data_IF_751547831133
#
_entry.id   IF_751547831133
#
_cell.length_a   1.000
_cell.length_b   1.000
_cell.length_c   1.000
_cell.angle_alpha   90.00
_cell.angle_beta   90.00
_cell.angle_gamma   90.00
#
_symmetry.space_group_name_H-M   'P 1'
#
loop_
_entity.id
_entity.type
_entity.pdbx_description
1 polymer ?
#
# COMPACT_ATOMS: atom_id res chain seq x y z
N UNK A 1 1.81 -54.07 30.00
CA UNK A 1 1.20 -52.54 29.25
C UNK A 1 1.02 -51.76 30.12
N UNK A 2 1.64 -50.71 30.55
CA UNK A 2 1.57 -50.06 32.27
C UNK A 2 1.20 -48.93 31.50
N UNK A 3 -0.31 -48.33 32.21
CA UNK A 3 -0.22 -47.14 31.27
C UNK A 3 0.53 -45.69 32.34
N UNK A 4 0.82 -45.06 30.86
CA UNK A 4 1.07 -43.67 31.92
C UNK A 4 0.92 -43.15 32.21
N UNK A 5 1.57 -42.59 33.78
CA UNK A 5 0.87 -42.37 35.39
C UNK A 5 0.28 -40.72 34.85
N UNK A 6 -0.68 -40.38 35.74
CA UNK A 6 -1.67 -40.05 35.24
C UNK A 6 -1.21 -37.86 35.03
N UNK A 7 -0.19 -38.11 35.17
CA UNK A 7 1.13 -36.84 36.39
C UNK A 7 1.39 -36.35 34.55
N UNK A 8 1.58 -37.28 33.85
CA UNK A 8 2.22 -37.19 32.68
C UNK A 8 1.54 -36.81 31.33
N UNK A 9 0.43 -37.83 31.46
CA UNK A 9 -0.63 -36.52 30.94
C UNK A 9 -1.52 -35.35 31.07
N UNK A 10 -1.38 -34.99 32.10
CA UNK A 10 -1.61 -33.43 33.01
C UNK A 10 -1.05 -32.72 32.43
N UNK A 11 -0.05 -33.01 32.55
CA UNK A 11 1.33 -31.80 32.60
C UNK A 11 1.53 -31.97 30.54
N UNK A 12 1.54 -33.19 29.68
CA UNK A 12 0.94 -32.65 28.38
C UNK A 12 -0.11 -32.17 27.73
N UNK A 13 -0.86 -32.24 28.76
CA UNK A 13 -2.21 -31.71 28.64
C UNK A 13 -2.23 -29.79 28.77
N UNK A 14 -1.81 -29.67 29.58
CA UNK A 14 -1.46 -28.03 29.91
C UNK A 14 -0.33 -27.43 28.86
N UNK A 15 0.65 -28.12 28.71
CA UNK A 15 1.79 -27.86 27.59
C UNK A 15 0.96 -27.36 26.54
N UNK A 16 0.26 -28.37 26.09
CA UNK A 16 -0.87 -28.40 24.78
C UNK A 16 -1.55 -27.39 24.65
N UNK A 17 -2.43 -27.00 25.94
CA UNK A 17 -3.37 -26.18 25.94
C UNK A 17 -2.46 -24.31 25.89
N UNK A 18 -1.32 -24.53 26.69
CA UNK A 18 -0.73 -22.99 26.79
C UNK A 18 -0.03 -22.86 24.97
N UNK A 19 -0.02 -23.98 24.44
CA UNK A 19 0.67 -23.57 23.18
C UNK A 19 -0.92 -23.23 22.14
N UNK A 20 -1.93 -24.08 22.64
CA UNK A 20 -3.07 -23.35 21.76
C UNK A 20 -3.77 -22.18 22.28
N UNK A 21 -3.60 -21.71 23.03
CA UNK A 21 -3.79 -20.30 23.74
C UNK A 21 -2.95 -19.48 23.42
N UNK A 22 -1.28 -19.44 23.12
CA UNK A 22 -0.74 -18.88 22.15
C UNK A 22 -0.76 -18.51 21.08
N UNK A 23 -1.03 -19.67 20.24
CA UNK A 23 -1.55 -19.55 18.77
C UNK A 23 -2.98 -18.95 18.51
N UNK A 24 -3.78 -19.19 19.36
CA UNK A 24 -4.99 -18.39 19.13
C UNK A 24 -4.76 -16.46 19.53
N UNK A 25 -3.73 -16.16 20.70
CA UNK A 25 -3.54 -15.21 20.66
C UNK A 25 -2.84 -14.38 19.91
N UNK A 26 -1.74 -15.21 19.15
CA UNK A 26 -1.03 -14.61 18.10
C UNK A 26 -1.78 -14.45 16.95
N UNK A 27 -2.45 -15.52 16.48
CA UNK A 27 -3.47 -15.73 14.81
C UNK A 27 -4.33 -14.16 15.69
N UNK A 28 -4.72 -13.74 16.79
CA UNK A 28 -5.71 -12.52 17.27
C UNK A 28 -4.71 -11.27 16.96
N UNK A 29 -3.74 -11.43 17.47
CA UNK A 29 -2.57 -10.06 17.00
C UNK A 29 -2.22 -9.90 15.73
N UNK A 30 -2.11 -11.11 14.54
CA UNK A 30 -1.91 -10.68 13.25
C UNK A 30 -3.00 -10.49 12.53
N UNK A 31 -4.55 -10.64 12.58
CA UNK A 31 -5.70 -10.06 12.73
C UNK A 31 -5.98 -8.40 12.88
N UNK A 32 -5.59 -8.30 13.66
CA UNK A 32 -6.21 -6.77 14.99
C UNK A 32 -4.84 -6.12 14.12
N UNK A 33 -4.02 -6.54 13.76
CA UNK A 33 -2.98 -5.45 12.98
C UNK A 33 -3.28 -5.17 11.67
N UNK A 34 -3.38 -6.28 10.89
CA UNK A 34 -4.29 -6.52 9.58
C UNK A 34 -5.17 -5.22 9.63
N UNK A 35 -5.89 -5.43 10.34
CA UNK A 35 -7.63 -4.65 10.15
C UNK A 35 -7.02 -3.11 10.54
N UNK A 36 -5.93 -2.49 11.01
CA UNK A 36 -5.55 -1.30 11.39
C UNK A 36 -5.03 -0.86 10.52
N UNK A 37 -4.02 -1.78 9.60
CA UNK A 37 -3.77 -1.53 8.42
C UNK A 37 -4.73 -1.42 7.08
N UNK A 38 -5.17 -1.86 7.32
CA UNK A 38 -6.72 -2.27 6.11
C UNK A 38 -7.12 -0.66 6.26
N UNK A 39 -7.51 -0.55 7.28
CA UNK A 39 -8.07 0.75 8.04
C UNK A 39 -7.28 2.07 7.04
N UNK A 40 -6.16 2.17 7.51
CA UNK A 40 -5.61 3.37 7.23
C UNK A 40 -5.47 3.44 5.80
N UNK A 41 -5.25 1.89 4.67
CA UNK A 41 -5.81 1.69 3.69
C UNK A 41 -6.79 2.46 2.89
N UNK A 42 -7.89 1.96 3.27
CA UNK A 42 -9.30 2.37 3.28
C UNK A 42 -9.80 3.81 3.31
N UNK A 43 -9.14 4.86 4.42
CA UNK A 43 -9.25 5.91 4.65
C UNK A 43 -8.90 6.45 3.16
N UNK A 44 -7.16 6.33 3.11
CA UNK A 44 -6.38 6.71 1.97
C UNK A 44 -7.77 6.68 0.73
N UNK A 45 -8.67 5.65 0.73
CA UNK A 45 -9.54 5.59 -0.52
C UNK A 45 -10.45 6.03 -1.08
N UNK A 46 -10.90 6.89 0.19
CA UNK A 46 -12.28 7.75 0.21
C UNK A 46 -12.63 8.57 -0.79
N UNK A 47 -13.67 8.43 -1.53
CA UNK A 47 -14.06 9.57 -2.42
C UNK A 47 -14.74 10.92 -2.20
N UNK A 48 -14.27 11.15 -0.98
CA UNK A 48 -14.43 12.93 -0.29
C UNK A 48 -13.47 13.32 0.21
N UNK A 49 -13.08 13.91 0.57
CA UNK A 49 -11.94 15.17 1.23
C UNK A 49 -12.05 14.18 3.01
N UNK A 50 -11.20 14.13 3.50
CA UNK A 50 -10.67 13.14 4.83
C UNK A 50 -11.03 14.27 5.60
N UNK A 51 -12.10 14.13 6.66
CA UNK A 51 -12.66 14.69 7.73
C UNK A 51 -11.54 14.78 8.82
N UNK A 52 -11.68 15.68 9.92
CA UNK A 52 -11.20 15.55 11.29
C UNK A 52 -11.46 14.30 12.11
N UNK A 53 -12.30 13.29 11.85
CA UNK A 53 -12.86 12.04 12.20
C UNK A 53 -11.68 10.94 11.32
N UNK A 54 -11.69 11.37 10.22
CA UNK A 54 -11.21 10.32 9.58
C UNK A 54 -9.46 10.76 9.96
N UNK A 55 -8.99 11.72 9.85
CA UNK A 55 -7.51 12.09 10.70
C UNK A 55 -7.87 11.71 11.54
N UNK A 56 -8.45 11.85 12.18
CA UNK A 56 -8.06 11.30 14.14
C UNK A 56 -8.04 9.64 13.75
N UNK A 57 -9.01 9.03 13.57
CA UNK A 57 -9.10 7.52 12.93
C UNK A 57 -7.69 6.66 12.57
N UNK A 58 -6.65 7.48 11.77
CA UNK A 58 -5.72 7.47 10.84
C UNK A 58 -4.80 7.63 12.09
N UNK A 59 -4.78 8.75 12.86
CA UNK A 59 -3.68 8.88 13.68
C UNK A 59 -3.57 7.69 14.90
N UNK A 60 -4.85 7.28 15.45
CA UNK A 60 -5.21 6.15 16.33
C UNK A 60 -4.85 4.77 15.82
N UNK A 61 -4.56 4.55 14.86
CA UNK A 61 -4.04 3.07 13.81
C UNK A 61 -2.84 3.06 13.58
N UNK A 62 -2.29 4.46 13.55
CA UNK A 62 -0.69 4.91 13.21
C UNK A 62 -0.42 4.23 14.67
N UNK A 63 -0.93 5.03 15.85
CA UNK A 63 -0.01 4.97 17.33
C UNK A 63 -0.30 3.50 17.54
N UNK A 64 -1.35 2.73 17.13
CA UNK A 64 -1.52 1.19 17.59
C UNK A 64 -0.23 0.55 17.09
N UNK A 65 -0.25 0.47 15.74
CA UNK A 65 0.70 0.27 14.75
C UNK A 65 2.04 0.09 15.30
N UNK A 66 2.92 1.91 15.75
CA UNK A 66 3.95 2.04 15.99
C UNK A 66 4.11 0.90 17.38
N UNK A 67 3.22 0.83 17.61
CA UNK A 67 3.17 0.37 19.56
C UNK A 67 3.19 1.38 20.52
N UNK A 68 2.81 2.58 20.13
CA UNK A 68 2.47 3.71 20.57
C UNK A 68 1.02 3.84 21.99
N UNK A 69 0.12 3.17 21.37
CA UNK A 69 -1.12 2.51 21.84
C UNK A 69 -1.23 0.64 22.37
N UNK A 70 -2.71 0.49 22.88
CA UNK A 70 -2.46 -1.13 22.92
C UNK A 70 -3.44 -1.36 21.87
N UNK A 71 -3.08 -2.76 21.06
CA UNK A 71 -3.87 -3.23 20.19
C UNK A 71 -5.10 -3.58 20.57
N UNK A 72 -6.09 -3.05 20.13
CA UNK A 72 -7.58 -3.44 20.23
C UNK A 72 -8.02 -4.71 19.91
N UNK A 73 -8.85 -5.77 20.46
CA UNK A 73 -9.38 -6.83 19.66
C UNK A 73 -10.47 -6.63 19.31
N UNK A 74 -10.32 -6.17 17.52
CA UNK A 74 -11.12 -5.35 16.55
C UNK A 74 -11.92 -6.80 15.78
N UNK A 75 -11.02 -8.02 15.88
CA UNK A 75 -11.30 -8.41 14.69
C UNK A 75 -11.87 -10.26 15.35
N UNK A 76 -13.39 -10.19 14.70
CA UNK A 76 -13.56 -11.96 15.50
C UNK A 76 -13.26 -12.99 14.54
N UNK A 77 -12.66 -13.91 14.72
CA UNK A 77 -11.73 -15.09 14.88
C UNK A 77 -12.81 -16.36 13.98
N UNK A 78 -14.15 -15.63 14.08
CA UNK A 78 -15.34 -17.02 13.88
C UNK A 78 -15.64 -15.95 12.23
N UNK A 79 -15.48 -15.26 12.09
CA UNK A 79 -15.50 -14.47 10.85
C UNK A 79 -15.07 -14.79 9.66
N UNK A 80 -14.99 -16.07 8.98
CA UNK A 80 -14.45 -16.58 7.86
C UNK A 80 -14.29 -15.36 6.51
N UNK A 81 -15.09 -14.73 6.46
CA UNK A 81 -15.25 -14.05 5.41
C UNK A 81 -14.59 -12.86 5.25
N UNK A 82 -14.48 -12.25 6.72
CA UNK A 82 -13.69 -11.12 7.13
C UNK A 82 -12.19 -11.29 7.21
N UNK A 83 -12.11 -12.36 7.60
CA UNK A 83 -10.28 -13.36 7.50
C UNK A 83 -10.02 -13.11 6.03
N UNK A 84 -10.73 -13.74 5.55
CA UNK A 84 -10.27 -13.92 4.04
C UNK A 84 -9.74 -12.79 3.21
N UNK A 85 -10.91 -11.59 3.87
CA UNK A 85 -10.40 -10.61 3.16
C UNK A 85 -8.93 -9.23 3.95
N UNK A 86 -8.82 -9.97 4.91
CA UNK A 86 -7.00 -9.27 5.64
C UNK A 86 -6.26 -10.09 5.00
N UNK A 87 -6.03 -11.85 4.80
CA UNK A 87 -5.31 -12.43 4.11
C UNK A 87 -5.28 -12.51 2.63
N UNK A 88 -6.03 -11.78 1.98
CA UNK A 88 -5.90 -11.06 0.32
C UNK A 88 -4.98 -9.93 0.50
N UNK A 89 -5.50 -8.93 1.56
CA UNK A 89 -4.76 -7.66 1.68
C UNK A 89 -3.03 -7.58 2.14
N UNK A 90 -2.78 -8.80 3.38
CA UNK A 90 -1.64 -9.10 3.76
C UNK A 90 -1.08 -9.72 2.11
N UNK A 91 -1.66 -10.38 1.93
CA UNK A 91 -0.93 -11.23 0.37
C UNK A 91 -0.31 -9.95 -0.58
N UNK A 92 -1.48 -8.70 -1.24
CA UNK A 92 -1.20 -8.06 -1.77
C UNK A 92 -0.07 -6.47 -1.19
N UNK A 93 -0.10 -6.64 0.46
CA UNK A 93 1.32 -6.02 0.75
C UNK A 93 2.22 -6.88 0.94
N UNK A 94 2.47 -7.62 0.42
CA UNK A 94 4.00 -8.51 0.95
C UNK A 94 4.30 -8.72 -0.47
N UNK A 95 3.14 -8.45 -1.67
CA UNK A 95 3.75 -9.06 -3.35
C UNK A 95 4.02 -7.32 -3.33
N UNK A 96 3.66 -6.30 -2.67
CA UNK A 96 4.09 -4.80 -3.08
C UNK A 96 5.24 -4.26 -2.22
N UNK A 97 5.71 -5.20 -1.44
CA UNK A 97 6.63 -4.51 -0.65
C UNK A 97 8.11 -5.65 -1.22
N UNK A 98 7.58 -6.52 -1.42
CA UNK A 98 8.75 -7.80 -2.49
C UNK A 98 9.39 -7.14 -3.61
N UNK A 99 8.36 -6.41 -4.03
CA UNK A 99 9.02 -5.13 -5.56
C UNK A 99 10.24 -4.93 -5.28
N UNK A 100 10.33 -4.06 -4.41
CA UNK A 100 12.03 -3.26 -3.86
C UNK A 100 11.63 -1.46 -4.63
N UNK A 101 9.94 -1.42 -5.01
CA UNK A 101 10.10 0.25 -5.30
C UNK A 101 8.25 0.36 -5.00
N UNK A 102 8.25 1.74 -4.82
CA UNK A 102 6.62 2.05 -4.38
C UNK A 102 5.81 1.69 -5.69
N UNK A 103 4.99 1.10 -5.66
CA UNK A 103 3.55 0.99 -6.73
C UNK A 103 2.78 2.10 -6.23
N UNK A 104 2.37 2.87 -7.27
CA UNK A 104 0.97 3.67 -6.75
C UNK A 104 -0.07 2.56 -6.66
N UNK A 105 -0.83 2.90 -5.32
CA UNK A 105 -2.07 2.97 -5.34
C UNK A 105 -3.10 3.09 -6.76
N UNK A 106 -3.33 2.35 -7.71
CA UNK A 106 -3.93 2.68 -8.85
C UNK A 106 -5.78 3.17 -8.70
N UNK A 107 -5.82 2.88 -7.52
CA UNK A 107 -7.74 2.99 -7.41
C UNK A 107 -7.71 4.38 -6.80
N UNK A 108 -6.45 5.08 -6.27
CA UNK A 108 -6.38 6.60 -5.85
C UNK A 108 -6.13 7.32 -6.64
N UNK A 109 -5.68 7.31 -7.54
CA UNK A 109 -4.93 8.17 -8.75
C UNK A 109 -6.24 8.49 -9.76
N UNK A 110 -6.31 9.18 -10.65
CA UNK A 110 -7.01 9.41 -11.65
C UNK A 110 -6.60 9.81 -13.15
N UNK A 111 -6.89 8.62 -14.53
CA UNK A 111 -6.61 8.79 -15.16
C UNK A 111 -7.38 10.09 -15.82
N UNK A 112 -6.29 11.28 -16.00
CA UNK A 112 -6.37 13.28 -16.89
C UNK A 112 -6.50 12.47 -18.18
N UNK A 113 -5.16 11.53 -19.32
CA UNK A 113 -4.94 11.64 -20.65
C UNK A 113 -4.21 10.33 -20.97
N UNK A 114 -4.64 10.00 -22.11
CA UNK A 114 -3.88 8.98 -23.15
C UNK A 114 -2.68 10.24 -24.17
N UNK A 115 -1.61 9.77 -23.86
CA UNK A 115 -0.07 10.69 -25.31
C UNK A 115 0.50 9.83 -25.87
N UNK A 116 0.57 9.99 -27.02
CA UNK A 116 1.58 8.90 -27.91
C UNK A 116 2.86 8.35 -27.22
N UNK A 117 3.67 9.07 -26.45
CA UNK A 117 5.17 8.45 -26.08
C UNK A 117 5.74 9.24 -24.58
N UNK A 118 6.49 8.91 -24.25
CA UNK A 118 6.98 9.48 -23.04
C UNK A 118 7.44 11.37 -22.97
N UNK A 119 8.29 11.57 -24.74
CA UNK A 119 8.48 13.13 -24.59
C UNK A 119 7.27 13.89 -24.52
N UNK A 120 6.03 13.49 -25.52
CA UNK A 120 4.87 14.12 -24.97
C UNK A 120 4.80 14.29 -23.77
N UNK A 121 4.12 13.38 -22.80
CA UNK A 121 3.88 12.89 -21.57
C UNK A 121 5.05 14.19 -21.13
N UNK A 122 6.23 14.06 -20.73
CA UNK A 122 7.08 15.13 -20.17
C UNK A 122 6.66 16.33 -20.38
N UNK A 123 6.42 16.46 -21.34
CA UNK A 123 6.52 17.91 -21.85
C UNK A 123 5.20 18.34 -21.70
N UNK A 124 3.99 17.78 -21.84
CA UNK A 124 2.68 18.31 -21.00
C UNK A 124 2.49 18.93 -19.86
N UNK A 125 2.97 17.87 -19.28
CA UNK A 125 2.87 17.21 -17.73
C UNK A 125 3.97 18.16 -16.73
N UNK A 126 5.53 18.21 -17.28
CA UNK A 126 6.44 18.55 -16.19
C UNK A 126 6.41 20.05 -16.51
N UNK A 127 7.03 20.39 -15.50
CA UNK A 127 7.69 22.12 -15.49
C UNK A 127 8.76 22.59 -16.52
N UNK A 128 8.28 23.14 -17.67
CA UNK A 128 9.35 23.29 -18.67
C UNK A 128 10.22 24.45 -18.85
N UNK A 129 10.47 25.12 -17.19
CA UNK A 129 12.04 25.68 -16.98
C UNK A 129 12.89 24.43 -16.15
N UNK A 130 12.45 23.34 -15.96
CA UNK A 130 12.60 22.31 -15.21
C UNK A 130 13.59 21.33 -15.96
N UNK A 131 12.61 20.99 -17.31
CA UNK A 131 12.90 20.37 -18.32
C UNK A 131 13.50 20.90 -19.08
N UNK A 132 13.90 22.04 -19.46
CA UNK A 132 14.92 22.44 -20.20
C UNK A 132 16.16 23.26 -19.58
N UNK A 133 16.65 22.78 -18.34
CA UNK A 133 17.71 23.08 -17.82
C UNK A 133 18.82 23.24 -18.66
N UNK A 134 20.05 24.11 -18.48
CA UNK A 134 21.26 23.93 -19.49
C UNK A 134 21.69 22.62 -19.39
N UNK A 135 22.81 21.92 -19.91
CA UNK A 135 23.46 20.62 -19.82
C UNK A 135 22.86 19.54 -20.65
N UNK A 136 21.63 19.36 -21.22
CA UNK A 136 20.91 17.73 -21.79
C UNK A 136 19.71 17.46 -20.76
N UNK A 137 19.66 18.11 -19.22
CA UNK A 137 18.48 17.69 -18.68
C UNK A 137 17.14 17.37 -19.16
N UNK A 138 16.67 17.71 -20.13
CA UNK A 138 15.44 17.48 -21.04
C UNK A 138 15.97 15.98 -21.74
N UNK A 139 16.26 15.43 -22.04
CA UNK A 139 16.82 14.00 -22.81
C UNK A 139 16.89 12.82 -21.86
N UNK A 140 18.09 13.33 -21.09
CA UNK A 140 18.54 12.63 -20.04
C UNK A 140 17.16 11.80 -19.21
N UNK A 141 16.36 12.94 -18.67
CA UNK A 141 15.17 12.86 -17.81
C UNK A 141 14.01 11.84 -18.46
N UNK A 142 13.92 12.19 -20.20
CA UNK A 142 13.00 11.30 -20.65
C UNK A 142 13.63 9.85 -20.79
N UNK A 143 14.70 9.75 -21.17
CA UNK A 143 15.61 8.57 -20.95
C UNK A 143 15.40 7.21 -19.48
N UNK A 144 15.51 8.40 -18.68
CA UNK A 144 15.55 7.99 -17.45
C UNK A 144 14.32 7.54 -17.03
N UNK A 145 13.29 7.91 -17.51
CA UNK A 145 11.53 8.16 -16.89
C UNK A 145 11.10 6.45 -18.26
N UNK A 146 11.63 6.74 -19.07
CA UNK A 146 11.62 5.54 -20.43
C UNK A 146 11.99 4.25 -19.53
N UNK A 147 13.32 4.39 -19.20
CA UNK A 147 13.61 2.88 -17.96
C UNK A 147 13.39 2.54 -17.08
N UNK A 148 12.34 3.41 -16.28
CA UNK A 148 11.68 3.39 -15.02
C UNK A 148 10.75 2.69 -16.02
N UNK A 149 9.83 3.29 -16.68
CA UNK A 149 8.75 2.57 -17.26
C UNK A 149 8.60 1.17 -17.68
N UNK A 150 9.66 1.11 -18.36
CA UNK A 150 9.94 -0.21 -19.23
C UNK A 150 10.26 -1.95 -18.00
N UNK A 151 11.03 -1.26 -17.11
CA UNK A 151 11.10 -2.00 -15.91
C UNK A 151 10.00 -2.24 -15.34
N UNK A 152 9.43 -1.27 -15.10
CA UNK A 152 8.17 -1.30 -13.77
C UNK A 152 7.13 -1.44 -14.04
N UNK A 153 7.03 -1.21 -15.61
CA UNK A 153 5.51 -1.14 -15.90
C UNK A 153 4.50 0.17 -15.86
N UNK A 154 5.27 1.13 -15.28
CA UNK A 154 4.79 2.71 -15.00
C UNK A 154 6.21 3.32 -14.64
N UNK A 155 6.15 5.23 -14.72
CA UNK A 155 7.21 5.71 -14.23
C UNK A 155 6.42 7.05 -13.48
N UNK A 156 6.86 7.85 -12.75
CA UNK A 156 6.72 9.09 -11.81
C UNK A 156 7.12 10.14 -12.77
N UNK A 157 6.58 10.71 -13.79
CA UNK A 157 7.53 11.74 -15.16
C UNK A 157 7.45 12.78 -13.61
N UNK A 158 6.48 13.15 -13.00
CA UNK A 158 6.97 14.48 -12.45
C UNK A 158 5.97 14.46 -10.95
N UNK A 159 7.22 14.78 -9.95
CA UNK A 159 6.71 14.89 -9.08
C UNK A 159 5.61 16.36 -8.37
N UNK A 160 5.04 16.15 -7.10
CA UNK A 160 3.93 17.59 -6.82
C UNK A 160 4.94 19.02 -7.02
N UNK A 161 6.54 18.92 -7.05
CA UNK A 161 7.36 20.02 -7.49
C UNK A 161 7.34 20.72 -8.84
N UNK A 162 7.46 19.20 -9.09
CA UNK A 162 8.04 19.48 -10.95
C UNK A 162 7.21 19.83 -11.92
N UNK A 163 5.81 19.20 -11.57
CA UNK A 163 4.61 19.37 -12.22
C UNK A 163 3.98 20.34 -12.60
N UNK A 164 3.39 20.58 -13.44
CA UNK A 164 2.95 22.06 -14.09
C UNK A 164 1.48 22.33 -13.02
N UNK A 165 0.60 21.48 -12.54
CA UNK A 165 -0.60 21.62 -11.67
C UNK A 165 -0.25 21.04 -10.81
N UNK A 166 0.59 21.17 -10.07
CA UNK A 166 1.11 20.93 -8.49
C UNK A 166 0.29 19.33 -7.99
N UNK A 167 0.77 18.37 -8.92
CA UNK A 167 0.64 16.90 -8.70
C UNK A 167 1.26 15.94 -8.82
N UNK A 168 1.37 15.06 -8.25
CA UNK A 168 2.57 13.76 -8.86
C UNK A 168 1.79 13.23 -10.29
N UNK A 169 2.37 13.36 -11.12
CA UNK A 169 1.90 12.67 -12.33
C UNK A 169 2.73 11.08 -12.76
N UNK A 170 2.31 10.42 -13.19
CA UNK A 170 2.24 8.93 -13.25
C UNK A 170 2.23 8.77 -14.62
N UNK A 171 2.68 7.67 -15.10
CA UNK A 171 2.29 7.29 -16.40
C UNK A 171 2.64 5.53 -16.70
N UNK A 172 1.39 4.88 -17.65
CA UNK A 172 1.44 3.64 -17.50
C UNK A 172 1.14 3.30 -18.90
N UNK A 173 1.48 2.04 -18.76
CA UNK A 173 0.87 1.37 -20.35
C UNK A 173 -0.85 1.56 -20.90
N UNK A 174 -0.94 1.69 -22.03
CA UNK A 174 -2.44 1.68 -22.07
C UNK A 174 -2.49 0.98 -23.36
N UNK A 175 -3.67 0.77 -24.56
CA UNK A 175 -4.08 -0.40 -25.39
C UNK A 175 -3.09 0.96 -26.77
N UNK A 176 -3.21 2.05 -26.64
CA UNK A 176 -2.91 2.50 -27.87
C UNK A 176 -1.96 4.21 -26.54
N UNK A 177 -0.64 3.91 -26.74
CA UNK A 177 0.24 5.01 -26.32
C UNK A 177 0.05 5.10 -24.90
N UNK A 178 0.43 5.98 -23.53
CA UNK A 178 0.45 5.81 -22.63
C UNK A 178 -0.46 7.11 -22.00
N UNK A 179 -1.04 5.89 -20.59
CA UNK A 179 -2.15 6.50 -19.78
C UNK A 179 -1.15 7.70 -18.58
N UNK A 180 -2.07 8.77 -18.83
CA UNK A 180 -1.16 9.52 -17.72
C UNK A 180 -2.46 9.41 -16.53
N UNK A 181 -1.69 9.57 -14.68
CA UNK A 181 -2.45 9.57 -14.18
C UNK A 181 -2.14 10.93 -13.07
N UNK A 182 -3.12 11.25 -12.43
CA UNK A 182 -2.44 12.26 -11.53
C UNK A 182 -2.79 11.98 -9.91
N UNK A 183 -1.99 12.14 -9.04
CA UNK A 183 -2.26 11.97 -7.46
C UNK A 183 -3.42 12.98 -7.02
N UNK A 184 -4.51 13.00 -7.77
CA UNK A 184 -5.41 13.96 -7.67
C UNK A 184 -6.34 12.79 -6.31
N UNK A 185 -6.43 13.71 -5.32
CA UNK A 185 -7.30 13.79 -4.09
C UNK A 185 -8.33 14.77 -5.00
N UNK A 186 -9.86 14.03 -5.06
CA UNK A 186 -10.78 14.97 -5.82
C UNK A 186 -11.47 15.26 -4.23
#
# INVERSE_FOLDING_TARGET
>A
MEQPPTFAREQHRRDSSMNAEQARYDRQCRYDRLHQMNRLRDVGRLPRPIDIVDLRGMHDCRRILNGDAVLPRCVDLADSAYLAKLDQFEAEEAERSGKGYYVPDWATYTKIATVANMTEAMDRYYKSERLNRPDGTRDRLIASNQEEYDAKGFACIASYHDSVNGHSIYVRQAEHGIDIYSSNYA
#
